data_IF_720739027578
#
_entry.id   IF_720739027578
#
_cell.length_a   1.000
_cell.length_b   1.000
_cell.length_c   1.000
_cell.angle_alpha   90.00
_cell.angle_beta   90.00
_cell.angle_gamma   90.00
#
_symmetry.space_group_name_H-M   'P 1'
#
loop_
_entity.id
_entity.type
_entity.pdbx_description
1 polymer ?
#
# COMPACT_ATOMS: atom_id res chain seq x y z
N UNK A 1 12.75 -26.34 10.74
CA UNK A 1 13.57 -24.94 11.63
C UNK A 1 14.13 -24.28 10.93
N UNK A 2 15.12 -23.75 9.49
CA UNK A 2 14.93 -22.88 9.00
C UNK A 2 13.80 -21.85 8.27
N UNK A 3 12.93 -22.72 7.50
CA UNK A 3 11.32 -21.73 7.56
C UNK A 3 10.65 -21.20 8.29
N UNK A 4 10.86 -21.59 9.61
CA UNK A 4 9.77 -21.58 10.97
C UNK A 4 10.86 -19.97 11.53
N UNK A 5 12.32 -20.39 11.00
CA UNK A 5 12.63 -18.55 11.53
C UNK A 5 12.79 -17.79 10.46
N UNK A 6 12.83 -18.14 9.35
CA UNK A 6 12.29 -16.89 8.14
C UNK A 6 11.14 -16.30 8.49
N UNK A 7 9.97 -17.22 8.18
CA UNK A 7 8.40 -16.98 8.79
C UNK A 7 8.97 -15.77 9.88
N UNK A 8 9.35 -16.10 11.23
CA UNK A 8 9.71 -15.71 12.46
C UNK A 8 10.03 -14.05 11.78
N UNK A 9 11.28 -14.28 11.56
CA UNK A 9 12.25 -13.00 11.13
C UNK A 9 11.04 -12.09 10.12
N UNK A 10 10.16 -12.58 9.08
CA UNK A 10 9.47 -11.87 8.39
C UNK A 10 7.74 -10.98 9.09
N UNK A 11 7.52 -11.69 10.00
CA UNK A 11 6.23 -11.41 11.05
C UNK A 11 6.92 -10.15 11.95
N UNK A 12 8.19 -10.73 12.52
CA UNK A 12 7.91 -10.13 13.69
C UNK A 12 9.02 -8.28 13.69
N UNK A 13 9.97 -8.60 12.34
CA UNK A 13 11.41 -7.67 11.90
C UNK A 13 10.83 -6.20 11.44
N UNK A 14 9.40 -6.62 10.91
CA UNK A 14 8.90 -5.29 10.46
C UNK A 14 8.45 -4.30 11.53
N UNK A 15 7.55 -4.77 12.91
CA UNK A 15 7.79 -3.91 13.83
C UNK A 15 9.21 -3.04 14.32
N UNK A 16 9.95 -4.02 14.77
CA UNK A 16 11.33 -3.90 15.01
C UNK A 16 11.98 -3.08 14.49
N UNK A 17 12.39 -3.19 12.86
CA UNK A 17 12.98 -2.16 12.04
C UNK A 17 11.97 -1.00 12.09
N UNK A 18 10.19 -1.06 12.14
CA UNK A 18 10.06 0.50 12.56
C UNK A 18 10.03 1.10 13.46
N UNK A 19 10.01 0.30 14.50
CA UNK A 19 10.58 0.82 15.84
C UNK A 19 12.06 2.31 16.34
N UNK A 20 13.02 1.55 14.90
CA UNK A 20 14.36 1.98 14.66
C UNK A 20 13.70 3.33 13.77
N UNK A 21 12.93 3.49 12.94
CA UNK A 21 12.90 4.40 12.23
C UNK A 21 13.62 6.45 12.96
N UNK A 22 14.11 6.72 12.59
CA UNK A 22 14.29 8.23 13.45
C UNK A 22 13.23 8.82 12.95
N UNK A 23 13.26 10.14 14.20
CA UNK A 23 12.32 10.93 14.40
C UNK A 23 12.80 12.11 12.71
N UNK A 24 12.17 11.89 11.38
CA UNK A 24 12.70 12.53 10.45
C UNK A 24 11.21 13.19 10.02
N UNK A 25 11.21 14.36 9.89
CA UNK A 25 10.66 15.17 8.97
C UNK A 25 11.20 15.36 7.61
N UNK A 26 10.79 14.58 6.84
CA UNK A 26 11.03 15.38 5.17
C UNK A 26 10.46 16.49 4.78
N UNK A 27 11.58 17.17 4.31
CA UNK A 27 11.07 18.95 3.63
C UNK A 27 10.40 18.71 2.69
N UNK A 28 9.73 17.26 1.72
CA UNK A 28 9.08 17.67 0.90
C UNK A 28 8.05 17.01 0.99
N UNK A 29 6.58 17.29 1.74
CA UNK A 29 5.46 17.10 1.63
C UNK A 29 5.08 15.45 0.60
N UNK A 30 5.04 14.98 1.63
CA UNK A 30 4.26 13.29 1.09
C UNK A 30 5.06 12.58 0.21
N UNK A 31 6.66 12.92 0.41
CA UNK A 31 7.94 12.68 -0.37
C UNK A 31 7.61 11.11 -0.56
N UNK A 32 7.34 10.23 0.28
CA UNK A 32 7.22 8.68 0.81
C UNK A 32 6.01 8.16 0.26
N UNK A 33 4.84 8.75 1.08
CA UNK A 33 3.25 8.30 0.94
C UNK A 33 2.58 9.25 -0.18
N UNK A 34 3.44 9.81 -0.86
CA UNK A 34 2.40 10.30 -2.26
C UNK A 34 3.72 9.82 -3.34
N UNK A 35 4.16 8.68 -3.23
CA UNK A 35 5.23 8.65 -4.23
C UNK A 35 4.40 8.51 -5.57
N UNK A 36 3.19 7.80 -5.85
CA UNK A 36 2.65 7.52 -7.34
C UNK A 36 1.97 8.90 -7.70
N UNK A 37 1.59 10.13 -6.87
CA UNK A 37 1.48 11.50 -7.66
C UNK A 37 2.69 12.10 -8.07
N UNK A 38 3.94 11.73 -7.31
CA UNK A 38 5.12 12.13 -8.06
C UNK A 38 5.93 11.72 -9.08
N UNK A 39 5.37 10.44 -8.99
CA UNK A 39 5.63 9.70 -10.30
C UNK A 39 5.11 10.05 -11.60
N UNK A 40 3.60 10.88 -11.25
CA UNK A 40 2.71 10.89 -12.08
C UNK A 40 3.79 12.61 -12.78
N UNK A 41 3.66 13.45 -11.73
CA UNK A 41 4.53 14.39 -12.05
C UNK A 41 5.72 15.18 -12.34
N UNK A 42 6.65 13.65 -12.51
CA UNK A 42 8.05 13.80 -13.30
C UNK A 42 7.61 13.16 -14.43
N UNK A 43 6.62 12.67 -15.15
CA UNK A 43 5.83 13.05 -16.80
C UNK A 43 6.03 14.27 -17.29
N UNK A 44 5.84 15.49 -16.55
CA UNK A 44 5.38 16.18 -16.78
C UNK A 44 6.46 17.76 -16.38
N UNK A 45 7.11 17.20 -15.50
CA UNK A 45 8.76 18.15 -14.87
C UNK A 45 9.75 17.37 -14.53
N UNK A 46 11.04 17.13 -14.35
CA UNK A 46 11.88 16.43 -13.41
C UNK A 46 11.82 16.46 -12.38
N UNK A 47 11.19 15.35 -11.29
CA UNK A 47 11.18 15.34 -9.89
C UNK A 47 11.95 14.75 -9.20
N UNK A 48 12.59 14.53 -7.91
CA UNK A 48 12.83 13.32 -7.60
C UNK A 48 12.22 12.57 -6.73
N UNK A 49 11.81 11.04 -7.13
CA UNK A 49 11.01 10.14 -6.15
C UNK A 49 11.65 9.21 -5.78
N UNK A 50 10.82 8.81 -5.00
CA UNK A 50 11.06 7.66 -3.57
C UNK A 50 11.49 6.89 -3.97
N UNK A 51 12.90 6.38 -3.53
CA UNK A 51 12.97 4.69 -3.82
C UNK A 51 11.71 3.96 -3.10
N UNK A 52 11.33 2.70 -3.87
CA UNK A 52 10.82 1.77 -3.42
C UNK A 52 11.29 0.77 -2.85
N UNK A 53 12.36 0.32 -2.85
CA UNK A 53 12.86 -0.58 -1.88
C UNK A 53 13.29 0.35 -0.43
N UNK A 54 13.30 -0.37 0.46
CA UNK A 54 13.13 0.24 1.57
C UNK A 54 14.98 -0.62 2.18
N UNK A 55 15.44 0.38 3.15
CA UNK A 55 16.63 0.06 2.89
C UNK A 55 16.92 -1.03 4.35
N UNK A 56 18.09 -1.76 4.38
CA UNK A 56 18.57 -2.53 5.22
C UNK A 56 18.74 -2.22 6.54
N UNK A 57 17.91 -3.09 7.63
CA UNK A 57 17.94 -2.66 9.14
C UNK A 57 18.61 -4.60 9.92
N UNK A 58 19.26 -3.96 10.71
CA UNK A 58 19.53 -5.32 11.36
C UNK A 58 19.04 -4.75 12.88
N UNK A 59 17.96 -5.93 13.17
CA UNK A 59 16.44 -5.69 14.20
C UNK A 59 15.93 -7.37 14.33
N UNK A 60 16.24 -8.37 14.98
CA UNK A 60 17.64 -8.46 15.33
C UNK A 60 18.56 -9.26 14.42
N UNK A 61 18.30 -8.95 13.28
CA UNK A 61 18.53 -10.01 11.86
C UNK A 61 17.96 -9.08 11.18
N UNK A 62 19.20 -8.61 9.67
CA UNK A 62 19.03 -8.38 8.36
C UNK A 62 17.50 -8.23 8.18
N UNK A 63 16.93 -7.24 8.00
CA UNK A 63 15.57 -7.27 7.21
C UNK A 63 15.13 -5.92 6.25
N UNK A 64 14.15 -6.14 5.29
CA UNK A 64 14.05 -4.98 4.04
C UNK A 64 12.69 -4.85 4.45
N UNK A 65 11.73 -4.99 5.31
CA UNK A 65 10.62 -5.05 5.52
C UNK A 65 10.34 -4.11 6.88
N UNK A 66 9.65 -3.22 6.60
CA UNK A 66 8.64 -2.51 7.80
C UNK A 66 7.33 -3.09 7.13
N UNK A 67 6.82 -2.32 8.64
CA UNK A 67 5.22 -1.85 8.40
C UNK A 67 4.65 -1.30 7.19
N UNK A 68 3.50 -1.30 6.85
CA UNK A 68 3.19 -0.28 5.98
C UNK A 68 3.09 0.96 6.02
N UNK A 69 3.05 1.70 7.78
CA UNK A 69 2.83 2.62 7.79
C UNK A 69 3.51 3.65 8.04
N UNK A 70 5.43 2.75 7.33
CA UNK A 70 6.68 3.51 7.10
C UNK A 70 6.72 4.65 6.44
N UNK A 71 5.83 4.52 4.94
CA UNK A 71 6.01 6.04 4.12
C UNK A 71 4.90 7.18 5.21
N UNK A 72 4.16 6.34 5.54
CA UNK A 72 2.93 7.78 6.05
C UNK A 72 3.93 8.73 7.64
N UNK A 73 4.79 7.70 7.98
CA UNK A 73 5.30 7.99 9.36
C UNK A 73 6.73 8.68 8.86
N UNK A 74 7.35 8.59 7.62
CA UNK A 74 8.29 9.20 7.39
C UNK A 74 7.89 10.76 6.45
N UNK A 75 6.71 11.02 6.42
CA UNK A 75 6.36 11.99 6.06
C UNK A 75 5.53 12.84 6.83
N UNK A 76 4.51 12.19 8.00
CA UNK A 76 3.69 12.67 9.03
C UNK A 76 4.11 12.54 10.76
N UNK A 77 5.22 11.58 10.59
CA UNK A 77 5.00 11.37 12.50
C UNK A 77 3.94 10.28 12.35
N UNK A 78 3.51 10.82 13.75
CA UNK A 78 2.31 10.26 14.90
C UNK A 78 1.05 10.68 13.82
N UNK A 79 0.98 11.82 12.88
CA UNK A 79 -0.03 11.74 12.08
C UNK A 79 -0.17 10.31 11.41
N UNK A 80 0.60 10.06 11.23
CA UNK A 80 0.23 8.68 10.34
C UNK A 80 -0.58 8.08 10.31
N UNK A 81 -1.10 7.72 12.12
CA UNK A 81 -2.13 7.27 13.01
C UNK A 81 -3.31 7.37 11.48
N UNK A 82 -3.76 8.44 10.93
CA UNK A 82 -5.21 8.89 10.42
C UNK A 82 -5.05 8.16 8.92
N UNK A 83 -4.21 7.35 8.51
CA UNK A 83 -4.33 6.62 7.29
C UNK A 83 -4.85 5.37 7.42
N UNK A 84 -4.32 4.57 8.52
CA UNK A 84 -5.08 2.99 9.11
C UNK A 84 -6.38 3.32 9.15
N UNK A 85 -7.22 4.71 9.86
CA UNK A 85 -8.26 4.85 9.82
C UNK A 85 -9.10 5.30 8.40
N UNK A 86 -8.58 6.07 7.84
CA UNK A 86 -8.97 6.18 6.56
C UNK A 86 -9.18 5.02 5.55
N UNK A 87 -7.81 4.08 5.85
CA UNK A 87 -7.64 3.06 4.52
C UNK A 87 -9.06 1.77 5.27
N UNK A 88 -9.07 1.92 6.50
CA UNK A 88 -9.89 1.13 7.33
C UNK A 88 -11.45 1.03 6.91
N UNK A 89 -11.80 2.69 6.92
CA UNK A 89 -13.56 2.92 6.67
C UNK A 89 -13.45 3.02 5.57
N UNK A 90 -12.45 2.70 3.89
CA UNK A 90 -13.10 2.82 3.01
C UNK A 90 -13.13 1.25 2.53
N UNK A 91 -12.05 0.54 3.38
CA UNK A 91 -12.35 -1.00 3.03
C UNK A 91 -13.27 -1.58 3.72
N UNK A 92 -13.91 -1.12 4.48
CA UNK A 92 -15.20 -1.87 5.20
C UNK A 92 -16.35 -1.14 4.44
N UNK A 93 -16.54 0.02 3.78
CA UNK A 93 -17.41 0.17 2.89
C UNK A 93 -17.48 -0.63 1.72
N UNK A 94 -16.18 -0.94 1.09
CA UNK A 94 -16.18 -1.68 0.43
C UNK A 94 -16.66 -3.03 0.23
N UNK A 95 -16.35 -3.77 1.54
CA UNK A 95 -17.05 -4.86 2.02
C UNK A 95 -18.33 -5.20 2.16
N UNK A 96 -19.16 -3.85 2.91
CA UNK A 96 -20.34 -3.51 2.55
C UNK A 96 -21.48 -3.32 1.41
N UNK A 97 -20.37 -2.72 0.65
CA UNK A 97 -21.31 -2.59 -0.92
C UNK A 97 -20.76 -3.97 -1.72
N UNK A 98 -20.11 -4.40 -1.05
CA UNK A 98 -20.48 -5.95 -2.20
C UNK A 98 -22.00 -7.07 -2.12
N UNK A 99 -22.36 -6.35 -1.10
CA UNK A 99 -23.88 -7.85 -0.86
C UNK A 99 -24.69 -6.59 -1.95
N UNK A 100 -24.25 -5.53 -2.45
CA UNK A 100 -25.23 -4.64 -3.19
C UNK A 100 -25.38 -5.02 -4.70
N UNK A 101 -24.44 -6.31 -4.89
CA UNK A 101 -24.03 -7.19 -6.58
C UNK A 101 -24.31 -6.18 -7.50
N UNK A 102 -23.47 -5.32 -7.02
CA UNK A 102 -22.98 -4.28 -8.58
C UNK A 102 -21.87 -5.29 -8.68
N UNK A 103 -21.61 -5.15 -10.36
CA UNK A 103 -20.63 -5.52 -10.83
C UNK A 103 -18.76 -5.27 -10.65
N UNK A 104 -18.68 -4.25 -10.28
CA UNK A 104 -17.68 -3.34 -9.87
C UNK A 104 -17.40 -3.64 -8.69
N UNK A 105 -17.80 -4.50 -7.81
CA UNK A 105 -17.25 -4.91 -6.40
C UNK A 105 -16.71 -6.30 -6.25
N UNK A 106 -16.58 -7.10 -7.61
CA UNK A 106 -16.45 -8.70 -7.76
C UNK A 106 -15.10 -8.25 -7.86
N UNK A 107 -14.75 -7.08 -8.58
CA UNK A 107 -13.22 -6.49 -8.98
C UNK A 107 -12.62 -5.91 -7.89
N UNK A 108 -13.21 -5.01 -7.51
CA UNK A 108 -12.71 -3.69 -6.36
C UNK A 108 -12.44 -4.58 -4.91
N UNK A 109 -13.40 -5.78 -4.42
CA UNK A 109 -13.33 -5.93 -3.18
C UNK A 109 -12.16 -7.09 -3.38
N UNK A 110 -11.81 -8.36 -3.94
CA UNK A 110 -10.53 -8.80 -4.14
C UNK A 110 -9.40 -8.02 -4.01
N UNK A 111 -9.42 -6.69 -4.60
CA UNK A 111 -8.18 -5.65 -4.37
C UNK A 111 -7.85 -4.97 -3.20
N UNK A 112 -8.63 -4.94 -2.78
CA UNK A 112 -8.86 -4.42 -1.62
C UNK A 112 -8.53 -5.15 0.12
N UNK A 113 -9.19 -6.54 -0.50
CA UNK A 113 -8.72 -7.59 0.50
C UNK A 113 -7.16 -7.95 0.25
N UNK A 114 -6.95 -8.47 -0.57
CA UNK A 114 -4.95 -8.28 -0.74
C UNK A 114 -4.48 -7.54 -0.60
N UNK A 115 -4.92 -5.97 -0.45
CA UNK A 115 -4.16 -4.49 -0.04
C UNK A 115 -3.89 -5.13 1.57
N UNK A 116 -5.16 -5.05 1.95
CA UNK A 116 -5.35 -5.56 3.28
C UNK A 116 -4.40 -6.87 4.39
N UNK A 117 -4.39 -7.85 3.30
CA UNK A 117 -3.75 -9.29 3.45
C UNK A 117 -1.98 -8.72 3.29
N UNK A 118 -1.89 -7.94 2.62
CA UNK A 118 -0.25 -7.51 2.03
C UNK A 118 0.76 -6.21 3.36
N UNK A 119 -0.61 -5.62 4.33
CA UNK A 119 -0.29 -4.76 4.76
C UNK A 119 0.69 -5.30 5.83
N UNK A 120 1.61 -6.55 6.66
CA UNK A 120 2.53 -6.72 6.97
C UNK A 120 3.59 -6.52 6.40
N UNK A 121 4.05 -6.52 4.95
CA UNK A 121 4.77 -6.59 4.17
C UNK A 121 5.63 -4.81 3.23
N UNK A 122 4.28 -4.61 2.77
CA UNK A 122 4.48 -3.09 2.28
C UNK A 122 3.00 -2.15 2.27
N UNK A 123 3.13 -1.26 2.23
CA UNK A 123 1.55 -0.36 2.07
C UNK A 123 1.71 -0.55 0.06
N UNK A 124 0.24 -1.10 0.35
CA UNK A 124 -0.55 -1.79 -0.49
C UNK A 124 -1.23 -0.80 -1.27
N UNK A 125 -1.63 0.56 -0.37
CA UNK A 125 -2.30 1.44 -0.78
C UNK A 125 -2.14 3.01 -1.80
N UNK A 126 -1.55 3.75 -1.06
CA UNK A 126 -0.76 4.87 -2.16
C UNK A 126 0.16 4.63 -3.05
N UNK A 127 1.52 3.96 -2.33
CA UNK A 127 2.38 3.71 -3.19
C UNK A 127 1.62 2.45 -4.41
N UNK A 128 0.99 1.77 -4.62
CA UNK A 128 0.31 1.17 -5.52
C UNK A 128 -0.82 1.47 -6.42
N UNK A 129 -1.25 2.76 -5.81
CA UNK A 129 -2.65 3.66 -6.43
C UNK A 129 -2.98 2.97 -7.57
N UNK A 130 -1.75 3.31 -8.57
CA UNK A 130 -1.44 3.67 -10.05
C UNK A 130 -2.10 1.88 -10.46
N UNK A 131 -1.39 1.08 -10.17
CA UNK A 131 -1.49 -0.67 -10.26
C UNK A 131 -2.95 -0.80 -10.15
N UNK A 132 -3.54 -0.68 -9.08
CA UNK A 132 -4.99 -0.65 -8.68
C UNK A 132 -5.93 -0.26 -9.48
N UNK A 133 -5.70 1.51 -10.10
CA UNK A 133 -6.51 1.53 -10.72
C UNK A 133 -6.03 0.94 -12.50
N UNK A 134 -5.22 0.86 -12.85
CA UNK A 134 -5.25 -0.07 -14.21
C UNK A 134 -5.99 -1.20 -14.09
N UNK A 135 -5.91 -1.75 -12.51
CA UNK A 135 -6.28 -3.38 -12.68
C UNK A 135 -7.85 -3.27 -12.74
N UNK A 136 -8.51 -2.49 -12.09
CA UNK A 136 -9.98 -2.22 -11.55
C UNK A 136 -10.36 -1.54 -13.15
N UNK A 137 -9.42 -1.10 -13.98
CA UNK A 137 -10.50 -0.50 -14.91
C UNK A 137 -10.11 -1.81 -16.12
N UNK A 138 -8.94 -2.12 -15.92
CA UNK A 138 -9.06 -3.53 -17.29
C UNK A 138 -10.03 -4.87 -16.76
N UNK A 139 -10.18 -5.23 -14.99
CA UNK A 139 -11.29 -5.72 -14.95
C UNK A 139 -12.33 -5.50 -15.18
N UNK A 140 -12.68 -4.17 -15.26
CA UNK A 140 -14.34 -3.25 -15.98
C UNK A 140 -14.60 -3.50 -17.23
N UNK A 141 -13.04 -3.17 -18.13
CA UNK A 141 -13.30 -3.57 -18.94
C UNK A 141 -13.25 -5.29 -19.64
N UNK A 142 -13.03 -5.77 -19.19
CA UNK A 142 -13.10 -7.77 -19.48
C UNK A 142 -14.36 -7.93 -19.15
N UNK A 143 -14.71 -7.74 -17.71
CA UNK A 143 -16.09 -7.94 -17.09
C UNK A 143 -17.06 -7.40 -17.86
N UNK A 144 -17.00 -6.44 -19.24
CA UNK A 144 -17.73 -5.94 -19.82
C UNK A 144 -18.36 -6.60 -20.83
N UNK A 145 -19.54 -7.30 -20.52
CA UNK A 145 -20.92 -7.79 -21.39
C UNK A 145 -21.00 -6.49 -22.34
N UNK A 146 -20.32 -5.93 -23.55
CA UNK A 146 -20.57 -4.95 -24.43
C UNK A 146 -22.26 -5.88 -24.97
N UNK A 147 -23.13 -4.85 -25.09
CA UNK A 147 -24.58 -5.70 -25.31
C UNK A 147 -24.64 -6.25 -26.52
N UNK A 148 -23.93 -7.65 -26.62
CA UNK A 148 -24.46 -8.84 -27.33
C UNK A 148 -26.30 -8.23 -26.95
N UNK A 149 -26.74 -7.50 -27.65
CA UNK A 149 -28.15 -7.79 -27.63
C UNK A 149 -28.07 -7.79 -29.28
N UNK A 150 -28.32 -9.37 -29.52
CA UNK A 150 -29.46 -10.24 -30.82
C UNK A 150 -28.62 -11.54 -30.78
#
# INVERSE_FOLDING_TARGET
>A
DLILYYLYNYISGGFLAFSQLPDSYNQVFGFYSFRNVYLWLNVLYPVEIANILQEWVNVPFPVNVYTYLRPYYMDFDYFSLLFPIIFGFFSGRIYVQKYRKKRIYYIVYPITFYAIAMQLFDDQYLTWLSNWILLIITGYVMTWEGGCRK
#
